data_IF_020434860902
#
_entry.id   IF_020434860902
#
_cell.length_a   1.000
_cell.length_b   1.000
_cell.length_c   1.000
_cell.angle_alpha   90.00
_cell.angle_beta   90.00
_cell.angle_gamma   90.00
#
_symmetry.space_group_name_H-M   'P 1'
#
loop_
_entity.id
_entity.type
_entity.pdbx_description
1 polymer ?
#
# COMPACT_ATOMS: atom_id res chain seq x y z
N UNK A 1 -3.74 -23.92 3.38
CA UNK A 1 -4.76 -22.77 2.89
C UNK A 1 -4.38 -22.16 1.83
N UNK A 2 -4.63 -22.15 0.75
CA UNK A 2 -4.22 -21.31 -0.27
C UNK A 2 -4.89 -19.58 -0.25
N UNK A 3 -3.92 -18.56 0.04
CA UNK A 3 -4.86 -17.37 0.32
C UNK A 3 -4.88 -16.94 -1.73
N UNK A 4 -6.23 -16.42 -1.42
CA UNK A 4 -6.46 -16.33 -2.81
C UNK A 4 -5.47 -15.30 -3.54
N UNK A 5 -4.60 -14.95 -4.28
CA UNK A 5 -3.76 -13.92 -4.79
C UNK A 5 -4.05 -13.10 -5.53
N UNK A 6 -5.04 -11.72 -4.74
CA UNK A 6 -5.72 -10.66 -4.79
C UNK A 6 -4.71 -9.60 -6.00
N UNK A 7 -5.11 -9.48 -7.37
CA UNK A 7 -4.33 -8.96 -7.93
C UNK A 7 -4.53 -7.68 -7.98
N UNK A 8 -3.99 -6.76 -6.91
CA UNK A 8 -4.13 -5.31 -6.97
C UNK A 8 -3.57 -4.64 -7.98
N UNK A 9 -4.40 -3.96 -8.90
CA UNK A 9 -3.74 -3.13 -10.02
C UNK A 9 -3.33 -2.17 -9.20
N UNK A 10 -2.71 -1.38 -9.78
CA UNK A 10 -1.08 -0.16 -9.38
C UNK A 10 -1.39 0.38 -10.25
N UNK A 11 -1.81 1.64 -9.89
CA UNK A 11 -1.64 2.95 -10.64
C UNK A 11 -0.22 3.17 -11.04
N UNK A 12 0.22 3.62 -12.37
CA UNK A 12 1.44 3.50 -13.09
C UNK A 12 2.35 4.37 -12.53
N UNK A 13 2.02 5.70 -11.89
CA UNK A 13 2.93 6.40 -10.90
C UNK A 13 3.52 5.37 -9.82
N UNK A 14 2.81 4.97 -8.84
CA UNK A 14 3.08 3.71 -7.82
C UNK A 14 4.05 2.72 -8.66
N UNK A 15 3.63 2.26 -9.76
CA UNK A 15 4.77 1.56 -10.20
C UNK A 15 6.05 2.06 -10.32
N UNK A 16 6.23 2.84 -11.00
CA UNK A 16 7.39 4.11 -11.72
C UNK A 16 8.07 3.92 -10.17
N UNK A 17 7.42 3.94 -8.91
CA UNK A 17 8.18 4.23 -7.75
C UNK A 17 8.65 3.52 -7.21
N UNK A 18 8.02 2.24 -7.48
CA UNK A 18 8.71 0.77 -6.66
C UNK A 18 9.86 0.54 -7.96
N UNK A 19 9.64 0.72 -9.13
CA UNK A 19 10.79 0.60 -10.51
C UNK A 19 11.97 1.21 -9.52
N UNK A 20 11.54 2.49 -9.71
CA UNK A 20 13.08 3.36 -9.32
C UNK A 20 13.49 2.99 -8.29
N UNK A 21 12.71 2.72 -6.95
CA UNK A 21 13.22 2.07 -5.65
C UNK A 21 14.35 0.95 -5.74
N UNK A 22 13.58 -0.04 -6.42
CA UNK A 22 14.12 -1.39 -7.07
C UNK A 22 15.47 -1.18 -7.49
N UNK A 23 15.69 -0.40 -8.77
CA UNK A 23 17.16 0.25 -9.37
C UNK A 23 18.00 0.99 -8.22
N UNK A 24 17.43 1.19 -6.87
CA UNK A 24 18.47 1.81 -6.24
C UNK A 24 19.39 0.61 -5.23
N UNK A 25 17.86 -0.32 -5.14
CA UNK A 25 18.48 -0.67 -4.24
C UNK A 25 19.19 -2.01 -4.35
N UNK A 26 19.30 -2.32 -5.86
CA UNK A 26 19.98 -3.08 -6.56
C UNK A 26 21.69 -2.82 -6.62
N UNK A 27 21.68 -1.99 -6.34
CA UNK A 27 23.59 -0.80 -5.71
C UNK A 27 23.80 -1.28 -4.73
N UNK A 28 23.03 -1.67 -3.78
CA UNK A 28 23.44 -2.02 -2.18
C UNK A 28 24.69 -3.18 -2.38
N UNK A 29 25.62 -3.34 -1.38
CA UNK A 29 25.93 -4.49 -1.52
C UNK A 29 25.45 -5.46 -0.42
N UNK A 30 25.02 -6.79 -0.92
CA UNK A 30 24.12 -7.72 -0.76
C UNK A 30 23.01 -7.93 -0.98
N UNK A 31 22.39 -7.14 -1.96
CA UNK A 31 21.14 -7.25 -2.24
C UNK A 31 20.59 -7.99 -2.80
N UNK A 32 19.88 -8.69 -2.29
CA UNK A 32 19.06 -9.84 -3.04
C UNK A 32 17.72 -9.79 -3.61
N UNK A 33 17.18 -10.11 -4.39
CA UNK A 33 15.47 -10.11 -5.02
C UNK A 33 14.32 -10.80 -3.81
N UNK A 34 15.17 -11.09 -2.45
CA UNK A 34 13.99 -11.47 -1.20
C UNK A 34 14.28 -9.94 -0.18
N UNK A 35 14.88 -9.12 -0.44
CA UNK A 35 14.91 -8.09 0.02
C UNK A 35 13.20 -7.16 0.28
N UNK A 36 12.44 -7.28 1.40
CA UNK A 36 11.57 -6.68 1.31
C UNK A 36 11.40 -5.36 0.92
N UNK A 37 10.40 -4.76 -0.14
CA UNK A 37 10.07 -3.63 -0.90
C UNK A 37 9.87 -2.79 0.25
N UNK A 38 9.82 -2.84 1.49
CA UNK A 38 9.83 -1.58 2.66
C UNK A 38 10.72 -2.56 3.92
N UNK A 39 12.25 -1.94 3.70
CA UNK A 39 12.71 -2.54 4.88
C UNK A 39 13.89 -3.42 4.77
N UNK A 40 13.81 -3.48 3.75
CA UNK A 40 14.64 -4.30 2.61
C UNK A 40 14.81 -5.35 3.47
N UNK A 41 16.35 -5.74 4.54
CA UNK A 41 16.50 -7.30 5.18
C UNK A 41 15.91 -7.57 6.23
N UNK A 42 14.81 -6.85 6.83
CA UNK A 42 13.63 -6.84 7.73
C UNK A 42 12.53 -6.16 7.26
N UNK A 43 11.16 -6.75 7.29
CA UNK A 43 10.25 -6.02 7.23
C UNK A 43 10.38 -4.59 8.41
N UNK A 44 9.39 -3.22 7.51
CA UNK A 44 8.85 -2.42 8.62
C UNK A 44 8.16 -2.83 9.64
N UNK A 45 8.66 -2.69 10.97
CA UNK A 45 7.95 -3.64 11.98
C UNK A 45 6.50 -2.10 11.86
N UNK A 46 5.07 -2.78 12.56
CA UNK A 46 4.20 -2.05 13.04
C UNK A 46 4.37 -0.45 13.65
N UNK A 47 5.08 -0.62 14.66
CA UNK A 47 5.15 0.44 15.28
C UNK A 47 6.08 1.71 14.62
N UNK A 48 7.23 1.02 14.15
CA UNK A 48 7.92 1.87 12.96
C UNK A 48 7.03 2.92 11.90
N UNK A 49 6.21 1.85 11.11
CA UNK A 49 5.08 2.71 10.31
C UNK A 49 4.22 3.25 10.76
N UNK A 50 3.65 3.07 12.20
CA UNK A 50 3.00 3.96 12.84
C UNK A 50 3.51 5.22 12.90
N UNK A 51 4.77 5.18 13.72
CA UNK A 51 5.40 6.89 14.22
C UNK A 51 5.45 7.54 12.63
N UNK A 52 6.20 6.49 11.73
CA UNK A 52 6.39 7.45 10.60
C UNK A 52 5.46 7.56 9.67
N UNK A 53 4.33 7.08 9.84
CA UNK A 53 2.87 8.27 9.79
C UNK A 53 2.13 9.13 10.37
N UNK A 54 2.37 8.97 11.44
CA UNK A 54 2.04 10.25 12.28
C UNK A 54 3.09 10.87 12.57
N UNK A 55 4.53 11.09 11.76
CA UNK A 55 5.14 12.20 11.76
C UNK A 55 4.90 12.79 10.42
N UNK A 56 4.70 12.10 9.27
CA UNK A 56 4.52 12.81 8.12
C UNK A 56 2.93 13.67 8.38
N UNK A 57 1.93 12.88 9.00
CA UNK A 57 0.37 13.68 9.26
C UNK A 57 0.71 14.95 10.14
N UNK A 58 1.87 15.36 11.03
CA UNK A 58 1.85 16.19 11.87
C UNK A 58 2.56 17.50 10.80
N UNK A 59 3.65 16.68 9.66
CA UNK A 59 4.34 17.55 8.45
C UNK A 59 2.91 18.04 7.84
N UNK A 60 2.21 17.54 7.29
CA UNK A 60 1.39 17.92 6.30
C UNK A 60 0.55 18.98 6.86
N UNK A 61 0.01 19.03 8.46
CA UNK A 61 -1.02 19.98 9.14
C UNK A 61 -2.09 19.31 8.91
N UNK A 62 -2.84 18.24 8.72
CA UNK A 62 -3.94 17.61 8.42
C UNK A 62 -4.36 16.84 9.37
N UNK A 63 -5.16 16.88 9.69
CA UNK A 63 -6.08 16.18 10.79
C UNK A 63 -5.45 14.77 10.90
N UNK A 64 -5.37 13.72 12.36
CA UNK A 64 -5.14 12.24 12.52
C UNK A 64 -5.64 11.48 11.30
N UNK A 65 -4.62 10.90 10.89
CA UNK A 65 -5.77 9.96 9.44
C UNK A 65 -4.86 8.53 10.14
N UNK A 66 -5.77 7.61 10.17
CA UNK A 66 -5.35 5.82 10.27
C UNK A 66 -5.26 5.24 9.39
N UNK A 67 -4.61 4.22 8.87
CA UNK A 67 -4.17 2.75 7.46
C UNK A 67 -5.39 2.86 7.26
N UNK A 68 -6.62 2.62 8.10
CA UNK A 68 -8.15 1.92 7.80
C UNK A 68 -8.60 3.33 7.11
N UNK A 69 -8.52 4.05 8.15
CA UNK A 69 -9.32 5.69 7.21
C UNK A 69 -8.24 5.70 6.22
N UNK A 70 -7.24 5.97 5.55
CA UNK A 70 -6.99 5.78 4.29
C UNK A 70 -7.91 4.85 3.51
N UNK A 71 -7.76 3.49 3.87
CA UNK A 71 -8.11 2.65 2.88
C UNK A 71 -9.84 3.09 2.74
N UNK A 72 -10.50 3.56 3.62
CA UNK A 72 -11.93 4.07 3.78
C UNK A 72 -11.98 4.92 2.72
N UNK A 73 -10.93 5.97 2.81
CA UNK A 73 -11.00 6.99 1.77
C UNK A 73 -11.09 6.59 0.31
N UNK A 74 -10.45 5.76 0.29
CA UNK A 74 -9.83 5.62 -0.98
C UNK A 74 -11.47 4.41 -1.88
N UNK A 75 -11.91 3.43 -1.08
CA UNK A 75 -12.98 3.19 -1.19
C UNK A 75 -14.06 4.51 -1.44
N UNK A 76 -14.23 4.75 -0.79
CA UNK A 76 -15.40 6.15 -0.92
C UNK A 76 -15.26 6.80 -2.02
N UNK A 77 -13.84 7.23 -2.51
CA UNK A 77 -13.61 7.78 -3.68
C UNK A 77 -13.79 6.83 -4.67
N UNK A 78 -13.38 5.39 -4.67
CA UNK A 78 -13.69 5.19 -6.21
C UNK A 78 -15.47 4.91 -6.31
N UNK A 79 -15.71 4.51 -4.96
CA UNK A 79 -17.76 4.35 -5.29
C UNK A 79 -18.31 5.81 -5.74
N UNK A 80 -17.85 7.28 -6.08
CA UNK A 80 -17.35 8.39 -6.48
C UNK A 80 -17.75 8.42 -7.53
N UNK A 81 -16.43 8.02 -8.05
CA UNK A 81 -16.15 7.73 -9.28
C UNK A 81 -16.54 7.23 -10.42
N UNK A 82 -18.03 6.35 -10.10
CA UNK A 82 -18.58 5.39 -10.75
C UNK A 82 -18.19 4.69 -11.92
N UNK A 83 -16.89 3.96 -10.79
CA UNK A 83 -16.50 2.26 -11.24
C UNK A 83 -17.18 1.61 -10.96
N UNK A 84 -17.51 0.99 -11.69
CA UNK A 84 -18.28 -0.76 -11.23
C UNK A 84 -18.17 -1.31 -9.85
N UNK A 85 -19.14 -1.21 -9.20
CA UNK A 85 -19.37 -1.74 -7.63
C UNK A 85 -18.13 -3.52 -7.45
N UNK A 86 -18.64 -3.92 -8.69
CA UNK A 86 -18.07 -5.13 -8.99
C UNK A 86 -16.41 -5.59 -8.47
N UNK A 87 -15.53 -3.90 -9.19
CA UNK A 87 -14.63 -4.30 -9.61
C UNK A 87 -13.27 -3.34 -8.23
N UNK A 88 -14.87 -2.62 -7.83
CA UNK A 88 -14.08 -2.08 -6.51
C UNK A 88 -14.03 -3.02 -5.55
N UNK A 89 -15.43 -4.27 -5.42
CA UNK A 89 -15.42 -5.18 -4.35
C UNK A 89 -14.08 -6.37 -4.86
N UNK A 90 -13.51 -6.58 -6.09
CA UNK A 90 -12.46 -7.06 -6.51
C UNK A 90 -11.21 -6.84 -6.01
N UNK A 91 -11.17 -5.79 -5.74
CA UNK A 91 -10.06 -4.34 -5.54
C UNK A 91 -9.90 -4.54 -3.91
N UNK A 92 -10.97 -4.37 -3.12
CA UNK A 92 -10.82 -4.53 -1.68
C UNK A 92 -10.79 -5.86 -1.11
N UNK A 93 -10.93 -6.46 -1.27
CA UNK A 93 -10.60 -8.08 -1.04
C UNK A 93 -12.01 -8.04 -0.21
N UNK A 94 -13.27 -7.41 -0.49
CA UNK A 94 -14.00 -7.23 0.03
C UNK A 94 -14.90 -9.23 0.30
N UNK A 95 -14.37 -10.24 0.75
CA UNK A 95 -15.43 -11.22 0.55
C UNK A 95 -16.66 -10.98 1.50
N UNK A 96 -17.61 -10.67 0.53
CA UNK A 96 -18.96 -10.81 0.97
C UNK A 96 -18.99 -12.10 1.34
N UNK A 97 -19.31 -12.76 2.38
CA UNK A 97 -20.07 -13.67 3.14
C UNK A 97 -21.60 -13.30 2.93
N UNK A 98 -22.20 -13.70 2.05
CA UNK A 98 -23.79 -14.02 1.78
C UNK A 98 -24.01 -15.37 2.80
#
# INVERSE_FOLDING_TARGET
MKTPLGLLILQNTLLDRFKNRLEKEKHKDGFTLDYFIFGDIKPVSRSDLARKMDYFIRLSGVSRITPHGLRHSHASFLIKSKIDDSLIAERLEHTVQS
#
